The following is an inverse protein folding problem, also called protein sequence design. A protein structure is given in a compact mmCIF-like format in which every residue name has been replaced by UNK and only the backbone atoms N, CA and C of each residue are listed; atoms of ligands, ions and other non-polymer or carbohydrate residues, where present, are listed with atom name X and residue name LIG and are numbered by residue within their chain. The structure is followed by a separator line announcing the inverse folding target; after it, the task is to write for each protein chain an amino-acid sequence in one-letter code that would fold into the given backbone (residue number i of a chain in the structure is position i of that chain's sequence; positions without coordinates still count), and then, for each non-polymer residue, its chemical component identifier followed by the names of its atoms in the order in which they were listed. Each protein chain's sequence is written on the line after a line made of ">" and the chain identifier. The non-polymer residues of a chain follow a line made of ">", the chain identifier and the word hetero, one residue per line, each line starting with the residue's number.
data_IF_807612307430
#
_entry.id   IF_807612307430
#
_cell.length_a   1.000
_cell.length_b   1.000
_cell.length_c   1.000
_cell.angle_alpha   90.00
_cell.angle_beta   90.00
_cell.angle_gamma   90.00
#
_symmetry.space_group_name_H-M   'P 1'
#
loop_
_entity.id
_entity.type
_entity.pdbx_description
1 polymer ?
#
# COMPACT_ATOMS: atom_id res chain seq x y z
N UNK A 1 2.92 28.69 3.31
CA UNK A 1 3.48 28.49 4.35
C UNK A 1 4.71 27.06 4.78
N UNK A 2 5.54 27.79 5.56
CA UNK A 2 7.11 27.14 4.75
C UNK A 2 6.84 25.99 5.64
N UNK A 3 7.07 24.65 5.01
CA UNK A 3 7.07 23.72 5.52
C UNK A 3 8.40 23.14 6.80
N UNK A 4 7.91 22.64 7.91
CA UNK A 4 9.13 22.40 8.74
C UNK A 4 10.27 21.33 7.96
N UNK A 5 11.47 21.58 8.14
CA UNK A 5 12.43 20.91 8.36
C UNK A 5 12.19 19.48 9.07
N UNK A 6 11.75 19.50 10.13
CA UNK A 6 10.94 18.60 10.83
C UNK A 6 9.96 17.94 10.36
N UNK A 7 8.82 18.38 9.52
CA UNK A 7 7.86 17.79 8.51
C UNK A 7 8.72 17.04 7.53
N UNK A 8 8.80 17.88 6.99
CA UNK A 8 9.58 17.21 5.84
C UNK A 8 10.43 16.24 5.95
N UNK A 9 10.87 15.37 7.19
CA UNK A 9 11.94 14.90 7.76
C UNK A 9 10.89 13.21 8.20
N UNK A 10 9.74 13.76 8.59
CA UNK A 10 8.87 12.83 9.63
C UNK A 10 8.04 11.96 7.94
N UNK A 11 7.81 13.25 7.24
CA UNK A 11 7.15 12.64 5.93
C UNK A 11 7.81 11.66 5.59
N UNK A 12 9.12 11.86 4.98
CA UNK A 12 10.21 10.77 4.76
C UNK A 12 10.21 9.30 5.08
N UNK A 13 10.21 9.55 6.61
CA UNK A 13 10.33 8.32 7.15
C UNK A 13 8.79 7.59 7.43
N UNK A 14 7.67 8.51 7.45
CA UNK A 14 5.66 7.49 7.43
C UNK A 14 6.58 6.91 5.93
N UNK A 15 6.49 7.68 4.61
CA UNK A 15 6.19 7.29 3.39
C UNK A 15 6.97 6.29 2.95
N UNK A 16 8.29 6.14 3.23
CA UNK A 16 9.54 4.92 3.50
C UNK A 16 8.43 4.07 4.35
N UNK A 17 8.45 3.76 5.72
CA UNK A 17 7.84 2.76 6.11
C UNK A 17 6.70 2.27 5.44
N UNK A 18 5.54 2.97 4.96
CA UNK A 18 4.29 2.29 4.14
C UNK A 18 4.78 2.07 2.76
N UNK A 19 5.99 2.07 2.28
CA UNK A 19 6.36 1.42 1.07
C UNK A 19 7.00 0.48 1.28
N UNK A 20 7.85 0.33 2.33
CA UNK A 20 8.39 -1.27 2.90
C UNK A 20 7.29 -2.18 3.18
N UNK A 21 5.93 -2.00 4.10
CA UNK A 21 4.97 -2.51 4.79
C UNK A 21 4.17 -3.10 3.31
N UNK A 22 4.34 -2.08 1.86
CA UNK A 22 3.53 -2.04 0.38
C UNK A 22 3.84 -3.40 0.12
N UNK A 23 5.58 -3.48 -0.15
CA UNK A 23 6.76 -4.19 -0.81
C UNK A 23 6.47 -5.64 -0.14
N UNK A 24 6.30 -5.93 1.07
CA UNK A 24 6.20 -6.93 2.36
C UNK A 24 4.91 -7.52 1.79
N UNK A 25 3.86 -6.38 2.04
CA UNK A 25 2.58 -7.27 1.48
C UNK A 25 2.40 -7.98 0.28
N UNK A 26 2.86 -7.22 -0.49
CA UNK A 26 2.69 -7.60 -2.30
C UNK A 26 3.43 -8.81 -2.35
N UNK A 27 4.67 -9.11 -1.35
CA UNK A 27 5.61 -10.04 -1.68
C UNK A 27 4.99 -11.42 -1.40
N UNK A 28 4.12 -11.46 -0.22
CA UNK A 28 3.02 -12.44 0.03
C UNK A 28 1.78 -12.73 -0.55
N UNK A 29 1.26 -11.66 -1.40
CA UNK A 29 0.01 -11.79 -2.01
C UNK A 29 0.91 -12.69 -3.28
N UNK A 30 1.86 -12.19 -3.57
CA UNK A 30 2.51 -12.67 -4.91
C UNK A 30 2.68 -14.62 -4.68
N UNK A 31 3.13 -14.44 -3.73
CA UNK A 31 3.29 -16.01 -3.16
C UNK A 31 2.48 -16.69 -3.28
N UNK A 32 1.36 -16.17 -2.47
CA UNK A 32 0.00 -16.64 -2.35
C UNK A 32 -0.44 -16.80 -3.39
N UNK A 33 -0.47 -16.64 -4.98
CA UNK A 33 -1.28 -16.36 -5.87
C UNK A 33 0.01 -17.88 -6.26
N UNK A 34 1.08 -17.74 -6.58
CA UNK A 34 2.04 -19.19 -7.00
C UNK A 34 1.71 -20.33 -6.54
N UNK A 35 1.48 -19.77 -4.95
CA UNK A 35 1.42 -21.54 -4.38
C UNK A 35 -0.09 -21.77 -4.84
N UNK A 36 -1.08 -21.10 -4.71
CA UNK A 36 -3.03 -21.37 -4.93
C UNK A 36 -2.95 -21.74 -6.21
N UNK A 37 -1.65 -21.16 -7.38
CA UNK A 37 -1.71 -21.82 -9.02
C UNK A 37 -0.89 -23.36 -9.08
N UNK A 38 -0.10 -23.16 -8.20
CA UNK A 38 0.78 -24.85 -8.29
C UNK A 38 -0.45 -25.80 -7.58
N UNK A 39 -0.78 -25.48 -6.59
CA UNK A 39 -1.97 -26.41 -6.03
C UNK A 39 -2.73 -26.97 -6.95
N UNK A 40 -3.31 -25.99 -7.81
CA UNK A 40 -4.50 -25.92 -9.05
C UNK A 40 -3.88 -26.90 -10.14
N UNK A 41 -2.63 -26.74 -10.63
CA UNK A 41 -1.85 -27.25 -11.47
C UNK A 41 -2.12 -28.54 -10.94
N UNK A 42 -1.42 -29.21 -9.59
CA UNK A 42 -0.94 -30.41 -9.54
C UNK A 42 -2.54 -31.51 -9.05
N UNK A 43 -3.51 -30.29 -8.98
CA UNK A 43 -4.86 -31.52 -8.86
C UNK A 43 -5.11 -31.64 -10.21
N UNK A 44 -4.87 -30.75 -11.26
CA UNK A 44 -5.51 -30.87 -12.60
C UNK A 44 -4.79 -32.04 -13.48
N UNK A 45 -3.50 -31.99 -13.25
CA UNK A 45 -2.76 -33.05 -13.48
C UNK A 45 -2.36 -34.48 -12.83
N UNK A 46 -3.54 -34.68 -11.62
CA UNK A 46 -3.91 -35.86 -10.95
C UNK A 46 -2.65 -36.29 -10.11
N UNK A 47 -1.67 -35.46 -9.39
CA UNK A 47 -0.61 -35.29 -8.52
C UNK A 47 -1.30 -36.30 -7.43
N UNK A 48 -0.44 -36.84 -6.34
CA UNK A 48 -0.61 -37.84 -5.27
C UNK A 48 -1.02 -37.03 -4.44
N UNK A 49 -2.12 -37.36 -3.46
CA UNK A 49 -2.59 -36.93 -2.74
C UNK A 49 -1.74 -35.88 -1.74
N UNK A 50 -0.94 -36.72 -1.24
CA UNK A 50 -0.17 -36.59 -0.16
C UNK A 50 0.88 -35.12 -0.63
N UNK A 51 1.15 -35.29 -1.94
CA UNK A 51 2.23 -33.82 -2.65
C UNK A 51 1.32 -32.48 -2.62
N UNK A 52 0.12 -32.71 -3.32
CA UNK A 52 -0.76 -31.77 -3.26
C UNK A 52 -1.25 -31.10 -1.47
N UNK A 53 -1.31 -32.41 -0.78
CA UNK A 53 -1.57 -31.59 1.07
C UNK A 53 -0.32 -30.72 1.02
N UNK A 54 0.80 -31.09 0.89
CA UNK A 54 2.05 -30.94 1.17
C UNK A 54 2.05 -29.06 0.96
N UNK A 55 1.74 -29.10 -0.38
CA UNK A 55 1.56 -27.59 -1.10
C UNK A 55 0.50 -26.72 -0.51
N UNK A 56 -0.48 -27.42 0.20
CA UNK A 56 -1.47 -26.76 0.26
C UNK A 56 -1.04 -26.64 2.01
N UNK A 57 -0.27 -26.96 2.68
CA UNK A 57 0.46 -26.73 3.94
C UNK A 57 1.33 -25.87 3.86
N UNK A 58 2.04 -25.62 2.38
CA UNK A 58 2.69 -24.29 2.62
C UNK A 58 2.25 -23.02 2.15
N UNK A 59 0.93 -23.61 1.47
CA UNK A 59 -0.05 -22.19 0.81
C UNK A 59 -0.78 -21.61 2.37
N UNK A 60 -0.82 -22.55 3.37
CA UNK A 60 -1.30 -22.34 4.45
C UNK A 60 -0.73 -21.03 5.08
N UNK A 61 1.00 -21.83 5.32
CA UNK A 61 1.75 -20.79 5.55
C UNK A 61 1.54 -19.48 5.84
N UNK A 62 1.40 -18.97 4.38
CA UNK A 62 1.37 -17.62 3.24
C UNK A 62 0.40 -16.96 3.94
N UNK A 63 -0.83 -17.78 4.15
CA UNK A 63 -1.98 -17.34 4.27
C UNK A 63 -1.92 -16.79 5.37
N UNK A 64 -1.28 -17.44 6.75
CA UNK A 64 -1.28 -17.05 8.17
C UNK A 64 -0.93 -15.99 8.37
N UNK A 65 0.04 -15.46 7.45
CA UNK A 65 0.83 -13.91 7.82
C UNK A 65 0.50 -13.08 6.82
N UNK A 66 -0.25 -13.28 5.52
CA UNK A 66 -1.05 -11.94 5.03
C UNK A 66 -1.99 -10.98 5.64
N UNK A 67 -2.53 -11.54 6.71
CA UNK A 67 -3.34 -10.81 7.43
C UNK A 67 -2.79 -10.02 8.36
N UNK A 68 -1.37 -10.13 8.72
CA UNK A 68 -0.96 -9.39 10.16
C UNK A 68 -0.11 -8.35 8.96
N UNK A 69 0.73 -8.83 7.50
CA UNK A 69 0.88 -7.66 6.72
C UNK A 69 0.16 -6.66 5.70
N UNK A 70 -1.12 -7.18 6.22
CA UNK A 70 -2.17 -6.56 5.58
C UNK A 70 -2.25 -5.56 6.64
N UNK A 71 -2.97 -5.51 7.91
CA UNK A 71 -3.08 -4.76 9.38
C UNK A 71 -1.96 -3.78 9.79
N UNK A 72 -0.73 -4.07 9.20
CA UNK A 72 0.78 -3.23 9.73
C UNK A 72 0.35 -2.19 8.44
N UNK A 73 0.24 -2.69 7.32
CA UNK A 73 0.30 -1.48 5.57
C UNK A 73 -0.58 -0.50 6.46
N UNK A 74 -2.28 -1.34 6.63
CA UNK A 74 -3.38 -0.23 6.92
C UNK A 74 -2.72 0.49 7.94
N UNK A 75 -2.11 0.63 9.07
CA UNK A 75 -2.17 0.79 10.14
C UNK A 75 -0.97 2.28 10.14
N UNK A 76 -0.11 1.76 9.07
CA UNK A 76 1.07 3.02 8.65
C UNK A 76 0.49 3.67 7.57
N UNK A 77 -0.85 3.37 6.91
CA UNK A 77 -1.35 4.17 5.79
C UNK A 77 -2.35 5.41 6.09
N UNK A 78 -2.51 4.85 7.38
CA UNK A 78 -3.88 5.91 7.97
C UNK A 78 -2.58 7.14 9.24
N UNK A 79 -1.30 6.39 9.58
CA UNK A 79 -0.70 7.06 10.21
C UNK A 79 -0.01 8.24 9.57
N UNK A 80 0.23 7.84 7.94
CA UNK A 80 0.69 9.17 7.06
C UNK A 80 -0.54 9.66 6.31
N UNK A 81 -1.57 8.97 6.00
CA UNK A 81 -2.79 10.04 5.75
C UNK A 81 -2.84 10.85 6.74
N UNK A 82 -3.37 10.87 8.34
CA UNK A 82 -3.55 11.88 9.08
C UNK A 82 -2.22 12.42 9.69
N UNK A 83 -0.96 12.55 9.38
CA UNK A 83 -0.13 13.12 9.47
C UNK A 83 -0.26 14.33 7.73
N UNK A 84 -0.42 13.78 6.83
CA UNK A 84 -0.42 14.60 5.73
C UNK A 84 -1.66 15.82 6.07
N UNK A 85 -2.48 15.45 6.32
CA UNK A 85 -3.68 16.25 6.89
C UNK A 85 -3.35 17.61 7.89
N UNK A 86 -2.70 17.22 9.11
CA UNK A 86 -2.30 17.73 10.31
C UNK A 86 -1.01 18.82 9.42
N UNK A 87 0.11 18.33 9.09
CA UNK A 87 1.23 19.21 8.45
C UNK A 87 1.24 19.99 7.06
N UNK A 88 0.13 19.16 6.24
CA UNK A 88 -0.14 19.68 5.09
C UNK A 88 -0.74 19.89 4.22
N UNK A 89 -2.14 20.50 5.07
CA UNK A 89 -3.22 20.64 4.61
C UNK A 89 -3.59 21.57 3.51
N UNK A 90 -2.79 22.25 3.03
CA UNK A 90 -2.82 23.71 2.26
C UNK A 90 -2.47 22.92 0.56
N UNK A 91 -1.31 22.15 0.67
CA UNK A 91 -0.41 21.07 -0.02
C UNK A 91 -1.21 20.04 -0.55
N UNK A 92 -2.34 19.44 0.39
CA UNK A 92 -3.15 18.53 -0.04
C UNK A 92 -4.39 19.00 -0.51
N UNK A 93 -4.79 20.03 -0.31
CA UNK A 93 -5.73 20.64 -1.32
C UNK A 93 -5.33 20.81 -2.70
N UNK A 94 -4.08 21.27 -2.52
CA UNK A 94 -3.75 22.12 -3.80
C UNK A 94 -3.37 20.72 -5.25
N UNK A 95 -3.18 19.45 -4.04
CA UNK A 95 -2.62 18.12 -5.07
C UNK A 95 -4.44 17.54 -5.49
N UNK A 96 -5.41 17.73 -4.67
CA UNK A 96 -6.27 17.26 -5.24
C UNK A 96 -6.95 18.17 -6.02
N UNK A 97 -6.78 19.22 -6.20
CA UNK A 97 -7.47 20.11 -7.71
C UNK A 97 -6.77 19.50 -8.81
N UNK A 98 -5.60 19.85 -8.73
CA UNK A 98 -4.62 19.15 -10.21
C UNK A 98 -4.78 17.88 -10.61
N UNK A 99 -5.72 16.89 -9.89
CA UNK A 99 -6.13 15.49 -10.72
C UNK A 99 -7.18 15.88 -11.64
N UNK A 100 -7.82 16.98 -11.48
CA UNK A 100 -9.39 16.53 -12.30
C UNK A 100 -8.84 17.26 -13.75
N UNK A 101 -7.73 17.54 -13.98
CA UNK A 101 -6.97 18.08 -15.35
C UNK A 101 -6.06 17.07 -16.04
N UNK A 102 -6.31 15.67 -16.69
CA UNK A 102 -5.70 15.25 -17.33
C UNK A 102 -4.79 15.79 -18.90
N UNK A 103 -3.81 15.97 -18.72
CA UNK A 103 -2.96 15.84 -19.78
C UNK A 103 -1.30 16.72 -19.90
N UNK A 104 -0.37 16.38 -19.79
CA UNK A 104 1.07 17.11 -19.81
C UNK A 104 2.09 17.62 -18.92
N UNK A 105 3.10 16.90 -18.78
CA UNK A 105 4.00 16.59 -17.90
C UNK A 105 4.44 18.48 -17.34
N UNK A 106 3.29 18.74 -16.08
CA UNK A 106 4.32 19.91 -15.43
C UNK A 106 5.32 19.29 -14.13
N UNK A 107 6.35 19.14 -13.89
CA UNK A 107 6.61 19.19 -12.56
C UNK A 107 7.31 20.43 -12.63
N UNK A 108 5.95 20.58 -11.95
CA UNK A 108 6.48 22.45 -11.28
C UNK A 108 7.44 22.06 -10.28
N UNK A 109 8.58 22.36 -10.28
CA UNK A 109 9.41 22.59 -9.00
C UNK A 109 9.05 22.75 -7.91
N UNK A 110 7.80 23.43 -7.52
CA UNK A 110 7.53 23.69 -6.38
C UNK A 110 6.78 23.17 -5.35
N UNK A 111 6.28 22.03 -5.60
CA UNK A 111 5.90 20.80 -5.12
C UNK A 111 6.79 19.58 -4.06
N UNK A 112 6.88 19.56 -3.23
CA UNK A 112 7.91 18.52 -2.57
C UNK A 112 7.61 17.08 -3.39
N UNK A 113 8.42 16.81 -4.36
CA UNK A 113 8.09 15.53 -4.80
C UNK A 113 7.47 14.20 -3.56
N UNK A 114 7.64 14.75 -2.14
CA UNK A 114 7.48 13.33 -1.34
C UNK A 114 6.43 13.12 -1.27
N UNK A 115 5.63 14.53 -1.02
CA UNK A 115 3.92 15.01 -0.87
C UNK A 115 3.32 14.07 -2.21
N UNK A 116 3.78 14.54 -3.13
CA UNK A 116 2.82 13.97 -4.30
C UNK A 116 3.17 12.29 -4.27
N UNK A 117 4.49 11.82 -4.04
CA UNK A 117 4.72 10.33 -3.82
C UNK A 117 3.66 9.54 -2.91
N UNK A 118 3.60 10.43 -1.31
CA UNK A 118 2.93 10.33 -0.42
C UNK A 118 1.62 9.56 -0.72
N UNK A 119 1.11 10.65 -1.15
CA UNK A 119 -0.64 10.91 -1.37
C UNK A 119 -1.06 9.82 -2.98
N UNK A 120 -0.08 9.74 -3.95
CA UNK A 120 -0.02 8.62 -5.05
C UNK A 120 0.14 7.22 -4.44
N UNK A 121 1.02 7.05 -3.10
CA UNK A 121 0.71 5.89 -2.75
C UNK A 121 -0.47 5.29 -1.60
N UNK A 122 -0.98 6.63 -1.12
CA UNK A 122 -2.05 6.28 -0.45
C UNK A 122 -3.65 6.01 -1.26
N UNK A 123 -3.19 6.61 -2.69
CA UNK A 123 -4.86 6.28 -3.56
C UNK A 123 -4.62 5.13 -4.37
N UNK A 124 -3.70 4.70 -4.76
CA UNK A 124 -3.44 3.44 -5.18
C UNK A 124 -3.67 2.33 -4.13
N UNK A 125 -3.10 2.89 -2.62
CA UNK A 125 -3.67 1.77 -1.78
C UNK A 125 -5.31 1.28 -1.57
N UNK A 126 -6.01 2.41 -1.69
CA UNK A 126 -7.73 2.50 -1.14
C UNK A 126 -8.22 2.40 -2.93
N UNK A 127 -7.60 2.16 -3.67
CA UNK A 127 -8.13 1.86 -5.46
C UNK A 127 -8.13 0.06 -4.93
N UNK A 128 -7.05 -0.29 -4.47
CA UNK A 128 -6.83 -1.72 -4.66
C UNK A 128 -7.90 -2.50 -3.54
N UNK A 129 -8.15 -1.54 -2.64
CA UNK A 129 -8.89 -2.78 -1.48
C UNK A 129 -9.65 -1.34 -0.68
N UNK A 130 -10.93 -2.34 -1.01
CA UNK A 130 -12.43 -1.28 -0.04
C UNK A 130 -11.51 -1.14 1.41
N UNK A 131 -11.10 -2.07 2.10
CA UNK A 131 -11.27 -2.72 3.66
C UNK A 131 -10.07 -1.04 3.76
N UNK A 132 -8.96 -1.02 2.71
CA UNK A 132 -8.08 -0.06 2.78
C UNK A 132 -8.76 1.62 2.61
N UNK A 133 -9.09 1.68 1.39
CA UNK A 133 -10.05 2.85 1.04
C UNK A 133 -11.28 3.32 2.78
N UNK A 134 -11.88 2.48 3.16
CA UNK A 134 -12.56 2.57 4.40
C UNK A 134 -12.41 3.32 5.80
N UNK A 135 -10.99 2.33 6.19
CA UNK A 135 -9.73 2.56 6.82
C UNK A 135 -9.64 4.19 6.98
N UNK A 136 -9.08 4.67 5.72
CA UNK A 136 -8.13 6.16 5.39
C UNK A 136 -9.30 7.06 5.10
N UNK A 137 -10.75 6.72 5.11
CA UNK A 137 -11.74 8.13 5.53
C UNK A 137 -12.43 7.62 6.87
N UNK A 138 -12.17 6.85 7.52
CA UNK A 138 -12.29 6.92 9.10
C UNK A 138 -11.90 7.48 9.66
N UNK A 139 -10.15 7.84 9.65
CA UNK A 139 -9.30 8.42 10.24
C UNK A 139 -9.50 9.53 10.24
N UNK A 140 -10.73 10.12 10.83
CA UNK A 140 -10.63 11.49 10.94
C UNK A 140 -11.53 11.88 12.56
#
# INVERSE_FOLDING_TARGET
>A
MVVSAEDARQLKIKLGTVKRSKKEYDFYVKEEIKQRDTVKQMTEAGRDKYDIKQQQECLNETLTVLPEAKKRLEKYAVELNSFLKEAFPDELEAISTASSGAEDGVTSEDQPKELVEAKTTLDELAERDADFKAVLEQGE
#
